data_IF_270742690877
#
_entry.id   IF_270742690877
#
_cell.length_a   1.000
_cell.length_b   1.000
_cell.length_c   1.000
_cell.angle_alpha   90.00
_cell.angle_beta   90.00
_cell.angle_gamma   90.00
#
_symmetry.space_group_name_H-M   'P 1'
#
loop_
_entity.id
_entity.type
_entity.pdbx_description
1 polymer ?
#
# COMPACT_ATOMS: atom_id res chain seq x y z
N UNK A 1 14.16 -24.86 -13.77
CA UNK A 1 16.50 -23.94 -13.42
C UNK A 1 16.29 -22.28 -14.36
N UNK A 2 16.12 -22.50 -15.09
CA UNK A 2 15.98 -21.45 -16.09
C UNK A 2 15.05 -19.83 -15.79
N UNK A 3 13.68 -21.26 -15.29
CA UNK A 3 12.35 -20.44 -14.76
C UNK A 3 12.71 -19.59 -13.49
N UNK A 4 13.56 -20.76 -12.99
CA UNK A 4 13.48 -19.89 -11.29
C UNK A 4 14.31 -18.74 -11.46
N UNK A 5 15.28 -18.85 -12.24
CA UNK A 5 16.42 -17.42 -12.38
C UNK A 5 15.46 -16.43 -13.09
N UNK A 6 14.57 -16.40 -13.93
CA UNK A 6 14.03 -15.56 -14.60
C UNK A 6 12.95 -14.47 -13.87
N UNK A 7 11.97 -15.56 -12.88
CA UNK A 7 11.74 -15.45 -11.81
C UNK A 7 12.20 -14.42 -10.88
N UNK A 8 13.41 -15.23 -10.26
CA UNK A 8 14.08 -14.29 -9.16
C UNK A 8 14.94 -12.94 -9.47
N UNK A 9 15.29 -12.85 -11.06
CA UNK A 9 15.69 -11.75 -11.75
C UNK A 9 14.28 -10.56 -11.97
N UNK A 10 12.99 -11.15 -12.70
CA UNK A 10 11.61 -9.81 -12.07
C UNK A 10 11.54 -10.12 -11.10
N UNK A 11 11.78 -10.44 -9.67
CA UNK A 11 11.30 -10.53 -8.13
C UNK A 11 12.41 -9.13 -8.01
N UNK A 12 13.52 -9.27 -8.22
CA UNK A 12 14.21 -8.27 -7.68
C UNK A 12 14.48 -7.20 -8.14
N UNK A 13 14.33 -7.15 -9.53
CA UNK A 13 14.39 -5.84 -10.46
C UNK A 13 13.11 -5.19 -10.41
N UNK A 14 12.04 -5.42 -10.03
CA UNK A 14 10.47 -4.69 -9.78
C UNK A 14 10.59 -4.14 -8.02
N UNK A 15 10.94 -5.38 -6.89
CA UNK A 15 11.51 -4.56 -5.84
C UNK A 15 12.51 -3.55 -6.29
N UNK A 16 13.40 -3.61 -6.47
CA UNK A 16 14.68 -2.73 -6.34
C UNK A 16 14.18 -1.30 -7.10
N UNK A 17 13.29 -1.23 -8.20
CA UNK A 17 13.01 -0.46 -9.09
C UNK A 17 11.53 0.41 -7.77
N UNK A 18 10.61 -0.40 -7.14
CA UNK A 18 9.83 0.25 -6.70
C UNK A 18 10.22 0.88 -5.08
N UNK A 19 11.39 -0.26 -4.24
CA UNK A 19 11.97 0.53 -3.27
C UNK A 19 13.03 2.09 -3.89
N UNK A 20 13.55 2.08 -4.84
CA UNK A 20 14.17 3.23 -5.45
C UNK A 20 12.99 4.26 -5.76
N UNK A 21 11.90 4.60 -6.07
CA UNK A 21 11.52 5.03 -6.20
C UNK A 21 10.11 5.62 -5.24
N UNK A 22 9.81 4.70 -4.10
CA UNK A 22 9.41 5.59 -2.81
C UNK A 22 10.27 5.69 -1.99
N UNK A 23 12.01 5.70 -1.90
CA UNK A 23 13.14 6.27 -1.08
C UNK A 23 13.58 7.71 -1.99
N UNK A 24 13.07 7.63 -3.24
CA UNK A 24 13.43 9.38 -3.74
C UNK A 24 11.97 10.06 -3.46
N UNK A 25 10.99 9.58 -3.37
CA UNK A 25 9.90 10.40 -2.74
C UNK A 25 9.69 10.44 -1.46
N UNK A 26 10.36 9.91 -1.04
CA UNK A 26 10.47 10.37 0.83
C UNK A 26 11.62 10.79 1.09
N UNK A 27 12.66 10.79 0.07
CA UNK A 27 13.94 11.88 -0.24
C UNK A 27 13.32 13.28 -0.21
N UNK A 28 12.50 13.16 -1.27
CA UNK A 28 11.66 14.41 -1.74
C UNK A 28 10.75 15.30 -0.49
N UNK A 29 10.09 14.39 -0.24
CA UNK A 29 9.34 14.67 1.19
C UNK A 29 9.73 15.59 2.10
N UNK A 30 11.18 14.65 2.48
CA UNK A 30 11.91 14.86 3.77
C UNK A 30 12.52 16.23 3.99
N UNK A 31 13.00 16.47 2.34
CA UNK A 31 13.90 18.24 2.28
C UNK A 31 12.26 19.08 2.38
N UNK A 32 11.17 18.64 1.95
CA UNK A 32 10.10 19.65 2.09
C UNK A 32 10.10 20.34 3.60
N UNK A 33 10.44 19.20 4.50
CA UNK A 33 10.27 18.86 5.86
C UNK A 33 11.19 20.41 6.12
N UNK A 34 12.59 20.19 5.91
CA UNK A 34 13.42 21.12 6.29
C UNK A 34 13.04 22.65 6.15
N UNK A 35 12.43 22.60 4.67
CA UNK A 35 11.93 24.32 4.32
C UNK A 35 11.02 24.81 4.75
N UNK A 36 9.79 24.41 5.58
CA UNK A 36 9.25 24.70 6.09
C UNK A 36 8.89 24.08 7.82
N UNK A 37 8.71 25.47 8.93
CA UNK A 37 8.79 24.95 10.15
C UNK A 37 7.50 23.86 10.27
N UNK A 38 7.04 23.21 9.89
CA UNK A 38 6.14 21.80 9.75
C UNK A 38 5.56 21.46 8.99
N UNK A 39 5.63 19.86 8.20
CA UNK A 39 5.41 18.89 7.29
C UNK A 39 3.87 19.21 6.80
N UNK A 40 3.62 19.56 5.52
CA UNK A 40 2.22 19.12 5.28
C UNK A 40 1.34 18.02 5.79
N UNK A 41 0.37 17.82 6.74
CA UNK A 41 -0.06 16.85 7.09
C UNK A 41 -0.46 15.58 5.70
N UNK A 42 -0.62 16.07 4.55
CA UNK A 42 -0.59 15.11 3.47
C UNK A 42 1.04 14.48 3.34
N UNK A 43 1.85 15.06 3.44
CA UNK A 43 3.55 15.34 3.01
C UNK A 43 3.73 13.75 4.07
N UNK A 44 3.24 13.85 5.17
CA UNK A 44 3.75 13.14 6.53
C UNK A 44 2.96 11.72 6.33
N UNK A 45 1.73 11.37 6.08
CA UNK A 45 1.27 10.71 5.61
C UNK A 45 1.82 9.75 4.32
N UNK A 46 2.23 10.67 3.42
CA UNK A 46 2.79 10.20 2.32
C UNK A 46 4.21 9.44 2.61
N UNK A 47 4.83 10.11 3.58
CA UNK A 47 5.72 9.64 4.09
C UNK A 47 5.52 7.96 4.79
N UNK A 48 5.02 8.28 5.56
CA UNK A 48 4.40 6.82 6.11
C UNK A 48 4.47 5.87 5.05
N UNK A 49 3.55 6.01 4.22
CA UNK A 49 2.93 4.85 3.05
C UNK A 49 4.22 5.01 2.27
N UNK A 50 5.33 5.47 1.89
CA UNK A 50 6.60 5.13 1.16
C UNK A 50 7.36 4.35 1.89
N UNK A 51 7.49 4.62 3.26
CA UNK A 51 8.01 3.76 4.24
C UNK A 51 7.86 2.35 4.79
N UNK A 52 6.54 1.97 4.28
CA UNK A 52 5.66 1.01 4.70
C UNK A 52 5.94 0.52 3.25
N UNK A 53 6.17 0.68 1.79
CA UNK A 53 6.30 0.29 0.56
C UNK A 53 7.53 0.03 0.42
N UNK A 54 8.74 0.65 1.12
CA UNK A 54 10.09 0.28 0.88
C UNK A 54 10.24 -1.20 1.76
N UNK A 55 9.35 -1.51 2.97
CA UNK A 55 9.48 -2.19 4.09
C UNK A 55 8.52 -3.32 3.36
N UNK A 56 7.50 -3.27 2.37
CA UNK A 56 6.99 -4.34 1.93
C UNK A 56 7.60 -4.86 0.82
N UNK A 57 8.31 -4.29 0.24
CA UNK A 57 8.89 -4.52 -1.21
C UNK A 57 10.82 -5.56 -0.93
N UNK A 58 11.28 -5.08 0.53
CA UNK A 58 12.36 -5.49 0.83
C UNK A 58 12.39 -6.83 0.88
N UNK A 59 11.28 -7.84 1.90
CA UNK A 59 11.45 -9.08 1.85
C UNK A 59 11.05 -9.89 0.38
N UNK A 60 11.18 -9.20 -0.70
CA UNK A 60 11.02 -9.10 -1.97
C UNK A 60 12.48 -9.96 -2.76
N UNK A 61 13.27 -8.85 -2.58
CA UNK A 61 14.66 -8.68 -2.86
C UNK A 61 15.33 -8.86 -1.98
N UNK A 62 15.43 -9.61 -1.06
CA UNK A 62 16.12 -10.21 0.47
C UNK A 62 16.07 -11.97 0.42
N UNK A 63 14.93 -11.89 0.18
CA UNK A 63 14.37 -13.67 0.61
C UNK A 63 13.82 -14.28 -0.28
N UNK A 64 12.60 -13.66 -1.12
CA UNK A 64 12.12 -14.03 -1.83
C UNK A 64 12.94 -14.74 -3.09
N UNK A 65 13.35 -13.65 -3.84
CA UNK A 65 14.21 -13.52 -5.46
C UNK A 65 15.90 -14.34 -4.51
N UNK A 66 16.46 -14.30 -4.09
CA UNK A 66 17.66 -15.47 -3.24
C UNK A 66 17.09 -16.98 -3.65
N UNK A 67 16.20 -17.39 -2.91
CA UNK A 67 14.84 -18.64 -2.62
C UNK A 67 14.97 -19.18 -4.23
N UNK A 68 14.08 -17.77 -4.97
CA UNK A 68 14.35 -18.47 -6.35
C UNK A 68 15.83 -18.73 -7.09
N UNK A 69 16.88 -17.60 -6.85
CA UNK A 69 18.02 -18.08 -7.48
C UNK A 69 18.78 -19.50 -6.97
N UNK A 70 18.86 -19.96 -5.53
CA UNK A 70 19.20 -20.95 -5.08
C UNK A 70 18.26 -22.05 -5.52
N UNK A 71 17.04 -22.10 -5.63
CA UNK A 71 16.00 -23.03 -5.61
C UNK A 71 15.52 -24.07 -4.85
N UNK A 72 15.75 -22.98 -3.54
CA UNK A 72 15.28 -23.67 -1.87
C UNK A 72 15.20 -22.44 -1.14
N UNK A 73 14.43 -22.26 -0.05
CA UNK A 73 14.21 -21.61 0.82
C UNK A 73 15.96 -21.71 1.78
N UNK A 74 16.31 -20.66 2.15
CA UNK A 74 17.75 -20.36 2.77
C UNK A 74 17.44 -20.17 4.33
N UNK A 75 18.53 -20.97 5.46
CA UNK A 75 18.41 -20.49 6.54
C UNK A 75 17.35 -21.28 7.37
N UNK A 76 16.86 -21.44 8.81
CA UNK A 76 15.87 -21.87 8.70
C UNK A 76 14.65 -21.31 8.40
N UNK A 77 13.26 -22.04 8.78
CA UNK A 77 12.56 -21.57 8.74
C UNK A 77 11.61 -20.49 8.96
N UNK A 78 11.86 -20.56 10.37
CA UNK A 78 11.57 -18.69 11.13
C UNK A 78 12.16 -17.87 10.29
N UNK A 79 13.16 -17.65 9.57
CA UNK A 79 13.52 -16.67 8.63
C UNK A 79 12.84 -16.53 7.59
N UNK A 80 12.05 -17.16 7.22
CA UNK A 80 10.86 -17.17 5.93
C UNK A 80 9.49 -16.06 6.88
N UNK A 81 9.11 -16.97 7.43
CA UNK A 81 8.23 -16.19 8.54
C UNK A 81 8.46 -15.05 9.02
N UNK A 82 9.99 -14.69 9.73
CA UNK A 82 9.84 -12.96 9.97
C UNK A 82 9.97 -12.17 8.68
N UNK A 83 10.34 -12.92 7.46
CA UNK A 83 9.87 -11.96 6.24
C UNK A 83 8.46 -11.88 6.07
N UNK A 84 7.81 -12.63 5.98
CA UNK A 84 6.80 -12.55 5.82
C UNK A 84 5.35 -11.81 7.02
N UNK A 85 5.86 -12.13 7.91
CA UNK A 85 5.75 -10.95 9.12
C UNK A 85 5.67 -9.07 9.07
N UNK A 86 7.02 -9.03 8.55
CA UNK A 86 6.85 -7.89 8.34
C UNK A 86 6.51 -7.68 6.90
N UNK A 87 5.96 -8.44 6.04
CA UNK A 87 5.49 -7.95 4.49
C UNK A 87 3.80 -7.82 4.94
N UNK A 88 3.46 -8.23 5.99
CA UNK A 88 1.95 -8.47 6.20
C UNK A 88 1.76 -7.62 7.47
N UNK A 89 2.94 -6.87 7.85
CA UNK A 89 2.46 -5.76 9.00
C UNK A 89 2.72 -4.35 7.83
N UNK A 90 3.54 -4.02 6.91
CA UNK A 90 3.83 -3.17 6.36
C UNK A 90 2.81 -3.34 4.68
N UNK A 91 2.57 -4.47 4.51
CA UNK A 91 0.98 -4.29 3.29
C UNK A 91 -0.21 -3.61 4.48
N UNK A 92 -0.47 -4.02 5.45
CA UNK A 92 -1.54 -3.69 6.24
C UNK A 92 -1.59 -2.53 6.44
N UNK A 93 -0.32 -1.52 6.81
CA UNK A 93 -0.20 -0.38 7.36
C UNK A 93 -0.26 0.54 5.99
N UNK A 94 0.28 -0.22 4.81
CA UNK A 94 -0.30 1.04 3.50
C UNK A 94 -1.65 0.98 3.76
N UNK A 95 -2.34 -0.33 3.55
CA UNK A 95 -4.01 -0.14 3.42
C UNK A 95 -4.59 0.77 4.42
N UNK A 96 -4.25 0.96 5.63
CA UNK A 96 -4.34 2.00 6.98
C UNK A 96 -4.22 3.43 6.21
N UNK A 97 -2.67 3.49 5.63
CA UNK A 97 -2.36 4.72 5.43
C UNK A 97 -3.07 5.45 3.93
N UNK A 98 -3.62 4.72 3.22
CA UNK A 98 -4.87 4.78 2.11
C UNK A 98 -6.15 5.20 2.74
N UNK A 99 -6.74 4.82 3.80
CA UNK A 99 -7.66 5.48 4.65
C UNK A 99 -7.57 6.62 5.03
N UNK A 100 -6.66 6.93 5.83
CA UNK A 100 -5.73 7.99 6.30
C UNK A 100 -5.73 9.33 5.49
N UNK A 101 -5.02 9.17 4.69
CA UNK A 101 -4.95 9.89 3.29
C UNK A 101 -5.97 10.61 2.88
N UNK A 102 -7.39 9.36 2.18
CA UNK A 102 -8.56 10.03 1.90
C UNK A 102 -9.06 10.57 2.62
N UNK A 103 -9.34 10.24 3.95
CA UNK A 103 -9.79 11.04 5.21
C UNK A 103 -9.08 12.65 4.58
N UNK A 104 -7.63 12.56 5.05
CA UNK A 104 -7.01 14.05 4.94
C UNK A 104 -7.53 14.88 3.64
N UNK A 105 -7.97 14.57 2.49
CA UNK A 105 -8.39 15.05 1.27
C UNK A 105 -9.77 15.07 1.63
N UNK A 106 -10.67 14.72 1.98
CA UNK A 106 -11.92 14.66 2.29
C UNK A 106 -12.12 15.83 3.30
N UNK A 107 -11.28 15.87 4.42
CA UNK A 107 -11.62 17.05 5.38
C UNK A 107 -11.06 18.50 4.13
N UNK A 108 -9.85 17.89 3.92
CA UNK A 108 -9.44 19.32 3.29
C UNK A 108 -10.12 20.09 2.35
N UNK A 109 -11.17 19.21 1.66
CA UNK A 109 -11.99 19.57 -0.01
C UNK A 109 -13.04 20.28 1.46
N UNK A 110 -14.02 19.34 2.41
CA UNK A 110 -15.18 19.72 2.60
C UNK A 110 -15.14 20.66 4.12
N UNK A 111 -14.13 20.90 4.71
CA UNK A 111 -13.76 21.16 6.21
C UNK A 111 -12.92 22.21 5.81
N UNK A 112 -12.82 23.06 5.22
CA UNK A 112 -11.77 23.67 5.16
C UNK A 112 -11.07 24.74 6.30
N UNK A 113 -12.06 25.53 7.09
CA UNK A 113 -12.03 26.26 8.08
C UNK A 113 -11.98 25.07 9.41
N UNK A 114 -11.97 24.31 9.48
CA UNK A 114 -11.68 22.77 10.58
C UNK A 114 -10.27 22.10 10.23
N UNK A 115 -9.74 22.27 9.33
CA UNK A 115 -9.00 21.50 8.74
C UNK A 115 -7.43 21.88 9.62
N UNK A 116 -6.98 22.54 9.77
CA UNK A 116 -5.67 22.76 11.09
C UNK A 116 -6.33 22.31 12.42
N UNK A 117 -7.68 22.40 12.85
CA UNK A 117 -8.14 21.90 14.39
C UNK A 117 -8.15 19.97 13.88
N UNK A 118 -8.82 19.24 12.77
CA UNK A 118 -8.52 18.18 12.68
C UNK A 118 -7.32 17.31 12.54
N UNK A 119 -6.55 17.94 11.16
CA UNK A 119 -5.94 17.07 10.23
C UNK A 119 -4.06 18.16 10.50
N UNK A 120 -4.23 19.14 11.45
CA UNK A 120 -2.89 19.94 11.70
C UNK A 120 -1.94 18.66 12.33
N UNK A 121 -0.67 19.35 13.38
CA UNK A 121 0.10 18.49 13.49
C UNK A 121 -0.20 17.24 14.77
N UNK A 122 -0.94 17.35 15.09
CA UNK A 122 -1.39 16.64 16.42
C UNK A 122 -2.31 15.37 15.99
N UNK A 123 -3.21 15.94 15.13
CA UNK A 123 -4.44 15.33 14.54
C UNK A 123 -3.19 14.13 13.63
N UNK A 124 -2.61 14.95 12.46
CA UNK A 124 -1.45 14.17 11.57
C UNK A 124 -0.96 12.89 12.49
N UNK A 125 -0.28 12.88 13.75
CA UNK A 125 0.00 12.01 14.39
C UNK A 125 -0.27 10.82 15.03
N UNK A 126 -1.78 11.33 15.64
CA UNK A 126 -2.55 10.46 15.57
C UNK A 126 -2.97 9.88 14.76
N UNK A 127 -3.62 10.20 13.76
CA UNK A 127 -3.46 9.73 12.28
C UNK A 127 -2.70 8.30 12.20
N UNK A 128 -1.35 9.00 12.27
CA UNK A 128 -0.01 8.10 11.79
C UNK A 128 -0.09 6.67 12.68
N UNK A 129 -0.49 7.09 14.25
CA UNK A 129 -0.27 6.24 15.26
C UNK A 129 -1.41 5.37 14.92
N UNK A 130 -2.74 5.38 15.01
CA UNK A 130 -3.79 4.95 14.52
C UNK A 130 -3.70 3.95 13.25
N UNK A 131 -3.25 4.32 12.16
CA UNK A 131 -2.57 3.36 11.33
C UNK A 131 -1.57 1.98 11.38
N UNK A 132 -0.96 2.85 12.26
CA UNK A 132 -0.20 1.52 12.74
C UNK A 132 -0.46 0.66 14.09
N UNK A 133 -1.15 1.10 14.79
CA UNK A 133 -1.71 0.26 15.98
C UNK A 133 -2.61 -0.21 14.70
N UNK A 134 -3.50 -0.56 14.16
CA UNK A 134 -4.56 -0.76 13.48
C UNK A 134 -3.79 -2.35 12.47
N UNK A 135 -2.94 -1.82 11.57
CA UNK A 135 -1.73 -3.00 11.00
C UNK A 135 -1.07 -3.95 12.27
N UNK A 136 -0.72 -3.41 13.16
CA UNK A 136 -0.25 -4.40 14.44
C UNK A 136 -1.25 -5.37 14.81
N UNK A 137 -2.22 -5.19 15.18
CA UNK A 137 -3.82 -5.73 15.48
C UNK A 137 -3.49 -6.42 14.52
N UNK A 138 -4.36 -6.44 13.13
CA UNK A 138 -4.30 -7.13 12.03
C UNK A 138 -3.36 -8.25 11.49
N UNK A 139 -1.94 -7.96 12.06
CA UNK A 139 -0.74 -8.53 11.90
C UNK A 139 -0.73 -9.71 13.10
N UNK A 140 -1.21 -9.36 14.31
CA UNK A 140 -0.66 -10.22 15.64
C UNK A 140 -1.15 -11.61 15.26
N UNK A 141 -2.46 -11.79 14.56
CA UNK A 141 -2.50 -13.67 14.28
C UNK A 141 -1.70 -14.19 14.12
N UNK A 142 -0.94 -13.88 12.71
CA UNK A 142 0.32 -14.47 12.03
C UNK A 142 1.37 -14.82 13.41
N UNK A 143 1.20 -14.11 14.10
CA UNK A 143 2.66 -14.41 15.04
C UNK A 143 2.22 -15.60 16.15
N UNK A 144 1.12 -16.29 15.91
CA UNK A 144 0.28 -17.11 16.88
C UNK A 144 1.15 -18.55 16.35
N UNK A 145 1.42 -19.49 17.73
CA UNK A 145 1.74 -20.80 16.77
C UNK A 145 1.25 -21.56 15.89
N UNK A 146 2.10 -21.73 15.01
CA UNK A 146 0.98 -22.75 13.48
C UNK A 146 0.55 -21.35 12.72
N UNK A 147 0.60 -20.92 12.85
CA UNK A 147 0.06 -19.56 12.44
C UNK A 147 1.68 -19.14 11.01
N UNK A 148 1.30 -18.76 9.90
CA UNK A 148 2.59 -17.96 9.16
C UNK A 148 2.08 -17.64 8.01
N UNK A 149 3.24 -16.61 7.53
CA UNK A 149 2.59 -16.41 6.06
C UNK A 149 4.58 -16.58 5.40
N UNK A 150 5.00 -16.90 4.40
CA UNK A 150 6.06 -16.98 3.82
C UNK A 150 6.40 -17.46 2.19
N UNK A 151 7.16 -17.18 1.85
CA UNK A 151 7.35 -16.98 -0.18
C UNK A 151 7.55 -18.66 0.43
N UNK A 152 6.85 -19.53 -0.70
CA UNK A 152 7.13 -20.54 -1.35
C UNK A 152 8.06 -20.99 -2.79
N UNK A 153 8.64 -21.54 -2.50
CA UNK A 153 9.73 -21.91 -3.77
C UNK A 153 8.98 -22.46 -4.62
N UNK A 154 7.55 -23.70 -4.32
CA UNK A 154 7.36 -24.37 -5.12
C UNK A 154 6.06 -23.78 -6.02
N UNK A 155 5.69 -22.62 -5.09
CA UNK A 155 4.37 -21.85 -5.89
C UNK A 155 4.72 -20.89 -6.79
N UNK A 156 6.15 -20.09 -6.64
CA UNK A 156 6.94 -18.81 -6.46
C UNK A 156 6.23 -17.67 -6.17
N UNK A 157 5.05 -18.05 -5.00
CA UNK A 157 3.95 -16.97 -4.47
C UNK A 157 4.32 -16.79 -3.17
N UNK A 158 3.78 -16.14 -2.41
CA UNK A 158 3.86 -15.75 -0.75
C UNK A 158 2.42 -16.31 -0.53
N UNK A 159 1.86 -16.76 0.43
CA UNK A 159 1.24 -17.49 1.20
C UNK A 159 1.29 -17.92 2.37
N UNK A 160 -0.01 -18.17 3.00
CA UNK A 160 -0.27 -18.28 4.66
C UNK A 160 0.36 -20.01 4.65
N UNK A 161 0.47 -20.70 5.67
CA UNK A 161 0.67 -22.12 6.01
C UNK A 161 -0.85 -22.64 6.03
N UNK A 162 -0.64 -24.04 5.25
CA UNK A 162 -1.89 -24.70 5.15
C UNK A 162 -2.71 -25.63 6.41
N UNK A 163 -3.10 -24.64 7.35
CA UNK A 163 -3.89 -24.78 8.39
C UNK A 163 -4.92 -24.44 9.05
N UNK A 164 -6.07 -24.48 9.44
CA UNK A 164 -7.20 -24.01 9.88
C UNK A 164 -6.89 -22.22 9.95
N UNK A 165 -5.45 -21.77 10.71
CA UNK A 165 -5.20 -20.83 11.39
C UNK A 165 -4.91 -20.16 10.32
N UNK A 166 -4.21 -20.63 9.00
CA UNK A 166 -3.96 -20.27 7.42
C UNK A 166 -4.97 -20.04 6.85
N UNK A 167 -5.95 -20.83 6.78
CA UNK A 167 -7.59 -20.52 6.27
C UNK A 167 -8.07 -19.22 6.41
N UNK A 168 -8.20 -18.94 8.09
CA UNK A 168 -8.93 -17.56 8.08
C UNK A 168 -7.81 -16.79 8.03
N UNK A 169 -6.64 -16.86 7.97
CA UNK A 169 -5.72 -16.05 7.30
C UNK A 169 -6.01 -15.19 6.19
N UNK A 170 -5.97 -16.27 5.19
CA UNK A 170 -5.78 -16.24 3.27
C UNK A 170 -7.14 -15.77 3.12
N UNK A 171 -7.95 -16.16 3.86
CA UNK A 171 -9.60 -15.76 3.77
C UNK A 171 -10.14 -14.56 4.36
N UNK A 172 -11.42 -14.68 5.53
CA UNK A 172 -11.74 -13.35 5.95
C UNK A 172 -10.88 -12.21 6.49
N UNK A 173 -10.15 -12.95 7.04
CA UNK A 173 -9.01 -11.90 7.88
C UNK A 173 -8.02 -10.81 6.73
N UNK A 174 -8.12 -11.85 5.84
CA UNK A 174 -7.38 -10.45 4.37
C UNK A 174 -8.47 -9.99 4.18
N UNK A 175 -8.97 -10.78 3.40
CA UNK A 175 -10.38 -9.24 2.52
C UNK A 175 -11.40 -8.87 3.14
N UNK A 176 -12.08 -9.30 4.35
CA UNK A 176 -12.78 -8.50 4.74
C UNK A 176 -12.29 -6.89 5.10
N UNK A 177 -11.46 -7.15 5.98
CA UNK A 177 -10.97 -6.01 6.09
C UNK A 177 -10.30 -4.77 5.21
N UNK A 178 -9.42 -5.16 3.85
CA UNK A 178 -9.28 -4.95 2.58
C UNK A 178 -9.91 -4.07 2.18
N UNK A 179 -11.35 -5.20 2.11
CA UNK A 179 -12.34 -5.06 1.07
C UNK A 179 -13.37 -3.68 1.57
N UNK A 180 -13.39 -3.86 3.33
CA UNK A 180 -14.27 -2.24 4.14
C UNK A 180 -12.94 -0.76 3.72
N UNK A 181 -11.99 -1.18 3.83
CA UNK A 181 -11.07 -0.03 3.89
C UNK A 181 -11.25 0.43 2.34
N UNK A 182 -11.23 -0.25 1.33
CA UNK A 182 -11.35 -0.01 0.03
C UNK A 182 -12.66 1.09 -0.25
N UNK A 183 -13.21 0.10 0.32
CA UNK A 183 -14.81 0.46 -0.30
C UNK A 183 -15.07 1.93 0.78
N UNK A 184 -14.59 1.92 1.79
CA UNK A 184 -14.58 3.21 2.78
C UNK A 184 -14.06 4.47 1.47
N UNK A 185 -12.52 4.30 1.27
CA UNK A 185 -11.77 4.86 0.45
C UNK A 185 -12.50 5.50 -0.89
N UNK A 186 -13.19 4.86 -1.63
CA UNK A 186 -13.54 4.90 -2.60
C UNK A 186 -14.79 6.21 -2.46
N UNK A 187 -16.00 5.58 -1.62
CA UNK A 187 -17.25 6.58 -0.74
C UNK A 187 -16.32 7.66 -0.47
N UNK A 188 -15.48 7.97 -0.12
CA UNK A 188 -14.92 9.50 0.17
C UNK A 188 -14.73 10.11 -1.06
N UNK A 189 -13.88 9.44 -1.98
CA UNK A 189 -12.98 9.92 -2.95
C UNK A 189 -14.42 10.28 -4.27
N UNK A 190 -15.69 9.39 -4.21
CA UNK A 190 -16.51 9.32 -4.79
C UNK A 190 -17.16 10.89 -4.64
N UNK A 191 -17.71 11.32 -2.88
CA UNK A 191 -17.82 12.10 -2.32
C UNK A 191 -17.00 13.82 -2.79
N UNK A 192 -15.72 13.82 -3.09
CA UNK A 192 -14.40 14.52 -3.45
C UNK A 192 -14.89 14.83 -4.97
N UNK A 193 -14.95 14.13 -5.66
CA UNK A 193 -15.04 14.28 -7.27
C UNK A 193 -16.90 14.61 -7.36
N UNK A 194 -17.62 14.73 -6.41
CA UNK A 194 -18.94 14.98 -6.74
C UNK A 194 -18.27 16.84 -6.18
N UNK A 195 -17.97 17.04 -5.29
CA UNK A 195 -17.55 18.19 -4.87
C UNK A 195 -16.93 19.18 -5.67
N UNK A 196 -15.91 18.50 -6.07
CA UNK A 196 -14.95 19.15 -7.57
C UNK A 196 -15.72 19.17 -8.37
N UNK A 197 -16.64 18.49 -9.04
CA UNK A 197 -17.30 18.40 -10.33
C UNK A 197 -18.67 19.68 -9.86
N UNK A 198 -19.37 19.74 -8.83
CA UNK A 198 -20.00 20.73 -8.65
C UNK A 198 -19.20 22.22 -8.63
N UNK A 199 -18.11 22.29 -7.99
CA UNK A 199 -17.77 23.39 -7.65
C UNK A 199 -16.84 24.28 -9.18
N UNK A 200 -16.64 23.17 -10.04
CA UNK A 200 -16.35 23.27 -11.78
C UNK A 200 -17.37 23.94 -12.21
N UNK A 201 -18.61 23.46 -12.23
CA UNK A 201 -20.49 23.45 -13.13
C UNK A 201 -20.52 25.16 -12.17
N UNK A 202 -20.08 25.13 -11.28
CA UNK A 202 -20.88 26.72 -10.00
C UNK A 202 -19.51 27.55 -10.70
N UNK A 203 -18.61 27.55 -10.64
CA UNK A 203 -17.49 28.21 -11.17
C UNK A 203 -16.77 29.16 -12.16
N UNK A 204 -17.82 29.25 -12.98
CA UNK A 204 -17.50 29.65 -14.19
C UNK A 204 -16.94 31.11 -14.02
N UNK A 205 -16.93 32.05 -12.62
CA UNK A 205 -16.48 33.08 -12.22
C UNK A 205 -15.03 33.45 -11.23
N UNK A 206 -14.43 32.23 -11.02
CA UNK A 206 -13.36 32.27 -10.66
C UNK A 206 -12.20 32.69 -10.86
N UNK A 207 -11.44 33.84 -10.10
CA UNK A 207 -10.32 34.15 -10.59
C UNK A 207 -8.92 33.51 -11.05
N UNK A 208 -8.17 33.65 -11.36
CA UNK A 208 -6.91 32.85 -12.13
C UNK A 208 -5.98 31.52 -11.00
N UNK A 209 -5.93 32.67 -10.26
CA UNK A 209 -5.07 31.73 -9.22
C UNK A 209 -5.93 30.36 -8.66
N UNK A 210 -7.11 31.01 -8.07
CA UNK A 210 -8.55 29.82 -7.73
C UNK A 210 -8.57 29.12 -9.09
N UNK A 211 -9.01 29.04 -10.30
CA UNK A 211 -8.75 28.01 -11.49
C UNK A 211 -7.50 27.17 -11.43
N UNK A 212 -6.14 27.65 -11.29
CA UNK A 212 -4.97 27.15 -11.29
C UNK A 212 -4.84 25.59 -9.66
N UNK A 213 -5.98 26.57 -8.81
CA UNK A 213 -5.52 25.87 -7.40
C UNK A 213 -6.27 24.24 -7.95
N UNK A 214 -7.57 25.07 -8.36
CA UNK A 214 -8.71 23.70 -8.80
C UNK A 214 -8.03 22.78 -9.71
N UNK A 215 -7.30 23.28 -10.61
CA UNK A 215 -6.48 22.32 -11.79
C UNK A 215 -5.75 20.96 -10.91
N UNK A 216 -4.67 21.60 -10.02
CA UNK A 216 -4.13 21.20 -9.21
C UNK A 216 -4.85 20.57 -8.54
N UNK A 217 -5.89 20.33 -7.59
CA UNK A 217 -6.61 19.63 -6.77
C UNK A 217 -7.33 18.63 -8.07
N UNK A 218 -7.71 18.67 -8.73
CA UNK A 218 -8.15 17.90 -9.60
C UNK A 218 -7.74 16.82 -10.37
N UNK A 219 -6.31 17.32 -10.59
CA UNK A 219 -4.85 16.20 -10.74
C UNK A 219 -4.78 15.48 -9.87
N UNK A 220 -4.23 15.75 -8.94
CA UNK A 220 -4.22 15.17 -7.45
C UNK A 220 -5.02 13.88 -6.89
N UNK A 221 -6.21 14.18 -7.23
CA UNK A 221 -7.64 13.64 -7.39
C UNK A 221 -7.45 12.62 -7.71
N UNK A 222 -7.35 12.70 -9.29
CA UNK A 222 -7.50 11.52 -10.25
C UNK A 222 -5.79 10.72 -10.15
N UNK A 223 -4.72 11.03 -10.11
CA UNK A 223 -4.17 10.29 -9.66
C UNK A 223 -3.92 9.31 -8.05
N UNK A 224 -4.52 9.73 -7.41
CA UNK A 224 -4.94 8.74 -6.33
C UNK A 224 -6.06 8.01 -6.00
N UNK A 225 -7.41 8.65 -7.46
CA UNK A 225 -8.60 7.69 -7.64
C UNK A 225 -7.84 6.47 -8.59
N UNK A 226 -6.94 6.48 -9.46
CA UNK A 226 -6.25 5.61 -10.20
C UNK A 226 -5.44 5.05 -9.32
N UNK A 227 -4.80 5.16 -8.66
CA UNK A 227 -4.24 4.39 -7.52
C UNK A 227 -4.69 3.58 -6.82
N UNK A 228 -5.62 3.71 -6.01
CA UNK A 228 -7.27 3.23 -5.36
C UNK A 228 -7.37 2.06 -6.18
N UNK A 229 -7.86 2.25 -7.55
CA UNK A 229 -8.48 1.36 -8.73
C UNK A 229 -7.31 0.12 -9.43
N UNK A 230 -6.15 0.62 -9.11
CA UNK A 230 -5.13 -0.50 -8.93
C UNK A 230 -5.29 -1.16 -7.89
N UNK A 231 -5.17 -1.04 -6.70
CA UNK A 231 -5.15 -1.77 -5.36
C UNK A 231 -6.84 -2.92 -5.34
N UNK A 232 -7.69 -1.74 -6.31
CA UNK A 232 -8.77 -2.62 -6.37
C UNK A 232 -8.89 -4.16 -6.50
N UNK A 233 -8.32 -3.36 -8.12
CA UNK A 233 -8.05 -4.72 -8.82
C UNK A 233 -6.84 -6.01 -8.10
N UNK A 234 -6.21 -5.34 -7.64
CA UNK A 234 -4.95 -6.50 -7.39
C UNK A 234 -6.18 -7.64 -5.71
N UNK A 235 -6.83 -6.74 -5.38
CA UNK A 235 -7.68 -7.43 -4.48
C UNK A 235 -8.34 -8.39 -4.96
N UNK A 236 -9.13 -7.71 -6.13
CA UNK A 236 -10.23 -9.03 -6.60
C UNK A 236 -9.14 -9.61 -7.52
N UNK A 237 -8.25 -9.14 -8.15
CA UNK A 237 -6.87 -10.06 -8.80
C UNK A 237 -7.06 -11.88 -7.96
N UNK A 238 -6.44 -10.84 -6.47
CA UNK A 238 -6.21 -12.31 -5.71
C UNK A 238 -6.80 -12.90 -5.13
N UNK A 239 -8.15 -12.25 -5.13
CA UNK A 239 -9.38 -13.16 -4.45
C UNK A 239 -10.21 -13.86 -5.46
N UNK A 240 -9.95 -14.12 -6.40
CA UNK A 240 -11.02 -14.45 -7.89
C UNK A 240 -10.02 -15.51 -8.77
N UNK A 241 -8.61 -14.94 -8.44
CA UNK A 241 -7.67 -15.89 -9.47
C UNK A 241 -6.90 -17.02 -9.42
N UNK A 242 -7.46 -18.38 -9.89
CA UNK A 242 -7.18 -19.31 -9.77
C UNK A 242 -5.99 -19.88 -10.04
N UNK A 243 -4.64 -19.79 -10.06
CA UNK A 243 -3.71 -19.93 -10.90
C UNK A 243 -3.53 -21.50 -11.13
N UNK A 244 -3.42 -21.45 -12.98
CA UNK A 244 -3.19 -22.83 -12.91
C UNK A 244 -1.60 -23.51 -13.26
N UNK A 245 -0.45 -22.88 -12.89
CA UNK A 245 1.15 -22.77 -13.22
C UNK A 245 1.44 -21.91 -11.81
N UNK A 246 2.63 -22.27 -11.66
CA UNK A 246 3.94 -21.64 -10.87
C UNK A 246 4.05 -20.14 -11.81
N UNK A 247 4.15 -20.11 -13.01
CA UNK A 247 4.04 -18.68 -13.45
C UNK A 247 2.66 -17.96 -13.75
N UNK A 248 1.55 -18.15 -13.32
CA UNK A 248 0.27 -17.46 -13.22
C UNK A 248 0.70 -16.95 -12.13
N UNK A 249 0.92 -18.12 -11.15
CA UNK A 249 1.01 -17.62 -9.48
C UNK A 249 1.94 -16.80 -9.36
N UNK A 250 3.11 -16.51 -9.83
CA UNK A 250 3.88 -15.57 -9.52
C UNK A 250 3.49 -14.63 -9.97
N UNK A 251 3.02 -14.50 -11.29
CA UNK A 251 2.34 -13.43 -12.01
C UNK A 251 1.46 -12.04 -10.93
N UNK A 252 0.26 -13.55 -10.49
CA UNK A 252 -1.10 -13.12 -9.72
C UNK A 252 -0.66 -12.40 -8.12
N UNK A 253 0.35 -13.46 -7.66
CA UNK A 253 0.76 -13.10 -6.01
C UNK A 253 1.99 -12.46 -5.49
N UNK A 254 3.06 -12.35 -6.65
CA UNK A 254 4.42 -11.79 -6.67
C UNK A 254 4.43 -10.69 -6.99
N UNK A 255 4.63 -10.54 -8.75
CA UNK A 255 4.68 -9.51 -9.47
C UNK A 255 3.61 -8.38 -9.28
N UNK A 256 2.72 -8.95 -9.61
CA UNK A 256 1.05 -7.63 -9.42
C UNK A 256 1.18 -7.15 -8.26
N UNK A 257 1.77 -7.93 -7.31
CA UNK A 257 1.83 -7.10 -5.98
C UNK A 257 3.20 -6.06 -5.18
N UNK A 258 4.12 -6.49 -6.32
CA UNK A 258 5.70 -5.43 -6.38
C UNK A 258 5.20 -4.55 -7.33
N UNK A 259 4.28 -4.32 -8.01
CA UNK A 259 3.84 -3.45 -9.18
C UNK A 259 3.13 -2.89 -8.65
N UNK A 260 2.17 -2.79 -7.82
CA UNK A 260 1.31 -1.76 -6.91
C UNK A 260 2.24 -0.88 -5.87
N UNK A 261 3.04 -1.92 -5.42
CA UNK A 261 3.56 -1.14 -4.61
C UNK A 261 5.06 0.15 -5.05
N UNK A 262 5.56 -0.86 -6.22
CA UNK A 262 6.29 0.41 -7.68
C UNK A 262 5.44 1.18 -7.82
N UNK A 263 4.43 1.15 -8.27
CA UNK A 263 3.55 2.76 -9.00
C UNK A 263 2.89 3.25 -8.02
N UNK A 264 2.88 3.26 -7.06
CA UNK A 264 2.78 4.01 -5.73
C UNK A 264 3.87 4.92 -5.21
N UNK A 265 4.97 4.64 -5.40
CA UNK A 265 6.57 5.37 -4.99
C UNK A 265 6.62 6.33 -6.72
#
# INVERSE_FOLDING_TARGET
>A
RREDIVAGSLIITIGLLGSLSNGLLLFALSRSFKAHSFPSAFSLLCSSRCFSNICTLCPFIIYAAPVCFLGAPYGPEILGLKFGHLTTLTYKSVVYCQLAIAFNRFVATFFTFSYDRICGKKGTIIMIVLVWICALIHAIPEFLPGCGYTFSYENLSWGNIRNACGEILSGPALFIPSFTVTGICFGLNFLILFRLTSQTIRGAALGKASKERHKRNVRNFIQSFLQELVYMFELVFLRFFTPSSRWTSLLAFTLLWECTHTWDG
#
